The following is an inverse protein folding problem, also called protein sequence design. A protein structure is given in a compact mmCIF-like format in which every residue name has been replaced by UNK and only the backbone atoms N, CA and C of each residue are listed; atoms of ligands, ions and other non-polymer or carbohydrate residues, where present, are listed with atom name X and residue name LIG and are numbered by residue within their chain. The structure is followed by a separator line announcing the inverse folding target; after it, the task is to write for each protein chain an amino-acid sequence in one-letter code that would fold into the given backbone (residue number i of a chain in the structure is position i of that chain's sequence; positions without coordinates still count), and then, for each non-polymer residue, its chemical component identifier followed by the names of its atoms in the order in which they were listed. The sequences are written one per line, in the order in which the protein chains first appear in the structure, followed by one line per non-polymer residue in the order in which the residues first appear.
data_IF_990988257876
#
_entry.id   IF_990988257876
#
_cell.length_a   1.000
_cell.length_b   1.000
_cell.length_c   1.000
_cell.angle_alpha   90.00
_cell.angle_beta   90.00
_cell.angle_gamma   90.00
#
_symmetry.space_group_name_H-M   'P 1'
#
loop_
_entity.id
_entity.type
_entity.pdbx_description
1 polymer ?
#
# COMPACT_ATOMS: atom_id res chain seq x y z
N UNK A 1 -2.35 0.33 -29.14
CA UNK A 1 -3.46 -1.00 -28.54
C UNK A 1 -3.65 -2.31 -29.24
N UNK A 2 -3.79 -3.91 -28.76
CA UNK A 2 -3.08 -4.18 -29.05
C UNK A 2 -3.21 -4.93 -30.75
N UNK A 3 -3.86 -4.61 -31.26
CA UNK A 3 -3.91 -5.11 -32.98
C UNK A 3 -2.89 -3.72 -33.82
N UNK A 4 -2.11 -3.32 -32.83
CA UNK A 4 -0.55 -2.63 -33.38
C UNK A 4 -1.24 -0.75 -33.50
N UNK A 5 -2.38 -0.78 -33.34
CA UNK A 5 -2.85 0.59 -34.05
C UNK A 5 -2.69 1.69 -32.59
N UNK A 6 -2.44 2.87 -33.20
CA UNK A 6 -2.14 4.59 -32.38
C UNK A 6 -3.07 4.59 -32.25
N UNK A 7 -4.23 4.40 -30.55
CA UNK A 7 -5.39 5.01 -30.57
C UNK A 7 -5.23 6.25 -29.09
N UNK A 8 -6.23 7.31 -29.16
CA UNK A 8 -6.05 8.54 -28.28
C UNK A 8 -7.06 7.87 -27.04
N UNK A 9 -6.67 7.92 -25.86
CA UNK A 9 -7.08 7.04 -24.83
C UNK A 9 -7.17 8.02 -23.64
N UNK A 10 -8.38 8.02 -22.74
CA UNK A 10 -8.19 8.81 -21.68
C UNK A 10 -7.61 7.88 -20.83
N UNK A 11 -6.45 8.50 -20.26
CA UNK A 11 -5.89 7.83 -19.17
C UNK A 11 -6.09 8.60 -17.42
N UNK A 12 -6.56 7.87 -16.76
CA UNK A 12 -6.97 7.84 -15.37
C UNK A 12 -5.68 7.24 -14.51
N UNK A 13 -5.07 7.93 -13.71
CA UNK A 13 -4.37 7.24 -12.27
C UNK A 13 -4.48 7.43 -11.04
N UNK A 14 -4.43 6.92 -9.98
CA UNK A 14 -4.73 7.41 -8.57
C UNK A 14 -4.92 5.99 -7.75
N UNK A 15 -5.08 6.08 -6.62
CA UNK A 15 -5.42 5.19 -5.67
C UNK A 15 -6.84 4.54 -5.71
N UNK A 16 -6.96 3.37 -5.52
CA UNK A 16 -8.05 2.73 -4.47
C UNK A 16 -7.63 2.24 -3.06
N UNK A 17 -8.47 2.76 -2.21
CA UNK A 17 -8.17 2.65 -0.54
C UNK A 17 -8.98 0.75 -0.78
N UNK A 18 -8.27 0.11 -0.55
CA UNK A 18 -8.55 -1.15 0.53
C UNK A 18 -8.25 -1.74 1.92
N UNK A 19 -9.08 -2.80 2.02
CA UNK A 19 -8.84 -2.96 3.71
C UNK A 19 -8.32 -4.47 3.29
N UNK A 20 -6.93 -4.31 3.84
CA UNK A 20 -6.30 -6.30 4.06
C UNK A 20 -5.84 -6.82 4.95
N UNK A 21 -6.41 -7.77 5.41
CA UNK A 21 -6.45 -8.01 7.07
C UNK A 21 -6.55 -6.65 7.97
N UNK A 22 -7.86 -6.83 7.93
CA UNK A 22 -8.31 -5.36 8.80
C UNK A 22 -7.37 -4.29 9.08
N UNK A 23 -6.37 -3.73 7.95
CA UNK A 23 -6.00 -2.61 7.66
C UNK A 23 -6.12 -2.22 6.29
N UNK A 24 -6.10 -0.89 6.18
CA UNK A 24 -6.17 0.24 5.52
C UNK A 24 -5.13 0.18 4.12
N UNK A 25 -4.92 0.09 3.19
CA UNK A 25 -4.02 0.16 2.38
C UNK A 25 -4.45 0.41 0.62
N UNK A 26 -3.78 1.59 0.80
CA UNK A 26 -3.89 2.97 -0.89
C UNK A 26 -3.25 2.06 -2.02
N UNK A 27 -4.00 0.85 -2.84
CA UNK A 27 -2.93 0.50 -4.11
C UNK A 27 -3.35 1.25 -5.35
N UNK A 28 -2.49 1.63 -6.23
CA UNK A 28 -2.39 3.03 -7.34
C UNK A 28 -3.03 1.92 -8.20
N UNK A 29 -3.45 2.28 -9.17
CA UNK A 29 -4.39 1.89 -10.25
C UNK A 29 -4.76 2.77 -11.23
N UNK A 30 -4.22 2.39 -12.61
CA UNK A 30 -3.96 3.34 -13.76
C UNK A 30 -5.82 2.42 -14.54
N UNK A 31 -6.10 3.02 -14.94
CA UNK A 31 -7.33 2.78 -15.85
C UNK A 31 -7.01 4.00 -17.65
N UNK A 32 -6.93 2.84 -18.45
CA UNK A 32 -7.28 3.41 -20.14
C UNK A 32 -8.58 3.40 -20.18
N UNK A 33 -9.14 4.53 -20.71
CA UNK A 33 -10.72 3.85 -21.16
C UNK A 33 -10.69 4.60 -22.84
N UNK A 34 -11.03 4.05 -23.13
CA UNK A 34 -11.52 3.57 -25.02
C UNK A 34 -12.41 4.35 -25.30
N UNK A 35 -12.00 4.99 -26.55
CA UNK A 35 -12.95 6.01 -27.04
C UNK A 35 -14.42 5.61 -26.94
N UNK A 36 -14.99 4.03 -27.39
CA UNK A 36 -15.62 3.69 -27.29
C UNK A 36 -16.56 3.44 -25.88
N UNK A 37 -15.78 3.85 -24.60
CA UNK A 37 -16.56 3.31 -23.66
C UNK A 37 -18.01 4.16 -23.07
N UNK A 38 -19.11 4.11 -22.69
CA UNK A 38 -18.72 2.72 -22.16
C UNK A 38 -19.28 1.49 -23.13
N UNK A 39 -19.46 1.58 -24.18
CA UNK A 39 -19.55 0.01 -25.02
C UNK A 39 -18.55 -0.97 -25.12
N UNK A 40 -17.52 -0.55 -24.70
CA UNK A 40 -15.56 -1.26 -24.77
C UNK A 40 -15.43 -0.91 -22.82
N UNK A 41 -14.80 -1.91 -22.37
CA UNK A 41 -14.54 -1.67 -20.76
C UNK A 41 -13.33 -1.19 -20.85
N UNK A 42 -12.60 -0.41 -19.56
CA UNK A 42 -11.59 0.15 -19.65
C UNK A 42 -10.52 -0.80 -19.52
N UNK A 43 -9.08 -0.43 -20.24
CA UNK A 43 -8.28 -1.61 -19.36
C UNK A 43 -7.52 -1.29 -18.02
N UNK A 44 -7.53 -1.56 -17.10
CA UNK A 44 -7.06 -1.88 -15.87
C UNK A 44 -6.15 -2.44 -15.00
N UNK A 45 -4.98 -1.37 -14.87
CA UNK A 45 -3.80 -2.10 -14.01
C UNK A 45 -3.29 -1.55 -13.06
N UNK A 46 -2.73 -2.56 -12.18
CA UNK A 46 -2.57 -2.12 -10.97
C UNK A 46 -0.48 -1.48 -11.07
N UNK A 47 -0.32 -0.44 -10.44
CA UNK A 47 0.85 0.45 -10.97
C UNK A 47 1.53 1.02 -9.84
N UNK A 48 2.66 -0.38 -9.59
CA UNK A 48 3.11 -0.40 -8.35
C UNK A 48 4.45 0.82 -7.80
N UNK A 49 4.33 1.22 -6.74
CA UNK A 49 5.29 2.35 -6.48
C UNK A 49 7.14 1.33 -6.68
N UNK A 50 8.26 2.41 -7.04
CA UNK A 50 9.10 1.39 -6.86
C UNK A 50 9.51 0.33 -5.22
N UNK A 51 8.89 0.76 -4.41
CA UNK A 51 9.17 -0.18 -3.19
C UNK A 51 8.09 -1.19 -3.52
N UNK A 52 7.66 -1.00 -4.50
CA UNK A 52 6.39 -2.60 -4.28
C UNK A 52 6.43 -3.30 -5.41
N UNK A 53 6.01 -4.22 -5.02
CA UNK A 53 6.40 -5.73 -6.54
C UNK A 53 4.81 -6.23 -6.48
N UNK A 54 4.37 -6.76 -7.88
CA UNK A 54 3.08 -7.06 -8.25
C UNK A 54 3.07 -8.85 -7.88
N UNK A 55 1.82 -9.07 -6.85
CA UNK A 55 1.61 -10.42 -6.79
C UNK A 55 0.73 -10.61 -7.56
N UNK A 56 1.12 -11.99 -8.79
CA UNK A 56 0.15 -12.30 -9.53
C UNK A 56 -0.76 -12.95 -9.05
N UNK A 57 -1.78 -13.09 -9.59
CA UNK A 57 -3.27 -13.84 -8.86
C UNK A 57 -4.62 -14.33 -10.14
N UNK A 58 -5.59 -14.79 -9.89
CA UNK A 58 -6.32 -14.55 -10.42
C UNK A 58 -6.94 -13.73 -11.51
N UNK A 59 -6.93 -12.30 -10.54
CA UNK A 59 -7.45 -10.82 -11.08
C UNK A 59 -6.52 -9.70 -11.70
N UNK A 60 -5.12 -10.32 -11.17
CA UNK A 60 -4.26 -9.46 -12.20
C UNK A 60 -2.74 -10.34 -12.54
N UNK A 61 -2.36 -10.18 -13.61
CA UNK A 61 -0.95 -10.70 -13.83
C UNK A 61 0.53 -10.24 -13.49
N UNK A 62 1.44 -10.68 -14.36
CA UNK A 62 2.87 -10.05 -13.50
C UNK A 62 3.32 -8.53 -14.17
N UNK A 63 2.33 -8.15 -15.56
CA UNK A 63 2.50 -6.46 -15.77
C UNK A 63 1.54 -5.85 -14.75
N UNK A 64 0.65 -6.54 -13.88
CA UNK A 64 -0.74 -5.79 -13.68
C UNK A 64 -1.57 -5.79 -13.92
N UNK A 65 -1.96 -6.23 -15.10
CA UNK A 65 -2.74 -5.84 -16.02
C UNK A 65 -4.06 -6.93 -15.14
N UNK A 66 -5.38 -5.68 -14.72
CA UNK A 66 -6.98 -6.40 -14.20
C UNK A 66 -7.24 -7.63 -15.34
N UNK A 67 -8.14 -8.49 -14.27
CA UNK A 67 -9.18 -9.30 -15.14
C UNK A 67 -10.17 -9.94 -13.91
N UNK A 68 -11.00 -9.21 -14.28
CA UNK A 68 -12.94 -10.05 -13.96
C UNK A 68 -13.07 -10.30 -14.37
N UNK A 69 -14.55 -11.28 -14.26
CA UNK A 69 -15.99 -11.53 -15.53
C UNK A 69 -16.43 -10.13 -15.36
N UNK A 70 -16.94 -9.12 -14.79
CA UNK A 70 -17.06 -8.09 -15.02
C UNK A 70 -16.81 -7.53 -15.98
N UNK A 71 -14.98 -7.38 -15.99
CA UNK A 71 -15.17 -6.51 -17.70
C UNK A 71 -14.83 -7.78 -18.90
N UNK A 72 -15.35 -8.72 -18.50
CA UNK A 72 -15.28 -9.87 -19.83
C UNK A 72 -16.36 -9.47 -20.27
N UNK A 73 -17.79 -10.07 -19.46
CA UNK A 73 -19.51 -9.52 -19.30
C UNK A 73 -19.48 -7.70 -19.51
N UNK A 74 -18.14 -6.74 -20.07
CA UNK A 74 -18.96 -5.86 -19.98
C UNK A 74 -19.72 -5.46 -21.18
N UNK A 75 -21.14 -4.46 -20.77
CA UNK A 75 -22.07 -3.92 -21.36
C UNK A 75 -22.67 -5.38 -22.68
N UNK A 76 -22.60 -6.25 -21.83
CA UNK A 76 -23.35 -7.63 -22.22
C UNK A 76 -24.93 -7.66 -21.25
N UNK A 77 -25.13 -7.29 -19.75
CA UNK A 77 -25.79 -7.14 -19.54
C UNK A 77 -27.21 -6.54 -19.92
N UNK A 78 -28.34 -6.63 -20.58
CA UNK A 78 -29.27 -5.68 -20.98
C UNK A 78 -29.96 -4.45 -20.00
N UNK A 79 -29.83 -5.27 -18.28
CA UNK A 79 -30.55 -4.30 -17.58
C UNK A 79 -29.96 -3.76 -16.25
N UNK A 80 -28.08 -3.55 -16.69
CA UNK A 80 -27.37 -3.07 -16.06
C UNK A 80 -26.11 -2.01 -16.73
N UNK A 81 -25.94 -1.03 -16.42
CA UNK A 81 -24.96 -0.15 -17.36
C UNK A 81 -23.70 -1.02 -16.56
N UNK A 82 -23.07 -0.88 -17.48
CA UNK A 82 -21.49 -1.35 -16.91
C UNK A 82 -20.66 0.39 -17.22
N UNK A 83 -20.24 0.54 -15.67
CA UNK A 83 -19.15 1.64 -15.51
C UNK A 83 -18.50 1.77 -14.26
N UNK A 84 -17.22 2.44 -14.81
CA UNK A 84 -16.16 2.36 -14.02
C UNK A 84 -16.19 2.51 -12.35
N UNK A 85 -17.33 2.51 -11.50
CA UNK A 85 -17.45 2.95 -9.99
C UNK A 85 -17.98 1.37 -9.88
N UNK A 86 -18.58 1.07 -10.51
CA UNK A 86 -18.51 -0.40 -9.96
C UNK A 86 -17.44 -1.05 -9.97
N UNK A 87 -16.84 -0.90 -11.48
CA UNK A 87 -15.25 -1.58 -11.31
C UNK A 87 -14.53 -1.61 -10.23
N UNK A 88 -14.16 -0.17 -9.81
CA UNK A 88 -13.56 0.08 -8.81
C UNK A 88 -14.16 -0.17 -7.25
N UNK A 89 -15.08 -0.66 -6.89
CA UNK A 89 -15.92 -1.31 -6.22
C UNK A 89 -15.79 -3.05 -5.89
N UNK A 90 -15.43 -3.51 -7.11
CA UNK A 90 -15.34 -5.21 -7.55
C UNK A 90 -13.44 -5.12 -7.17
N UNK A 91 -12.83 -4.26 -7.48
CA UNK A 91 -11.65 -4.13 -7.46
C UNK A 91 -11.01 -4.02 -5.93
N UNK A 92 -11.68 -2.87 -5.21
CA UNK A 92 -11.35 -2.76 -3.70
C UNK A 92 -11.46 -4.51 -2.71
N UNK A 93 -12.85 -5.16 -3.22
CA UNK A 93 -13.31 -6.39 -2.82
C UNK A 93 -12.49 -7.33 -3.16
N UNK A 94 -11.81 -7.38 -4.67
CA UNK A 94 -10.81 -8.39 -4.68
C UNK A 94 -9.45 -7.92 -3.93
N UNK A 95 -9.04 -6.96 -4.24
CA UNK A 95 -7.92 -6.80 -3.55
C UNK A 95 -7.67 -6.85 -2.18
N UNK A 96 -8.79 -6.44 -1.39
CA UNK A 96 -9.03 -6.80 -0.02
C UNK A 96 -8.72 -8.05 0.54
N UNK A 97 -9.60 -9.04 -0.51
CA UNK A 97 -9.25 -10.57 0.16
C UNK A 97 -7.84 -10.56 -0.34
N UNK A 98 -7.07 -10.49 -1.46
CA UNK A 98 -5.86 -10.79 -1.68
C UNK A 98 -5.42 -9.50 -2.20
N UNK A 99 -4.00 -8.72 -1.45
CA UNK A 99 -3.58 -7.88 -2.04
C UNK A 99 -2.61 -7.73 -3.37
N UNK A 100 -2.78 -6.74 -4.43
CA UNK A 100 -2.16 -7.43 -5.78
C UNK A 100 -0.97 -6.99 -5.67
N UNK A 101 -0.39 -6.48 -3.95
CA UNK A 101 0.95 -6.04 -4.23
C UNK A 101 1.80 -6.46 -2.76
N UNK A 102 3.08 -6.82 -2.58
CA UNK A 102 3.82 -6.34 -1.12
C UNK A 102 4.68 -5.58 -1.60
N UNK A 103 4.84 -4.90 -0.06
CA UNK A 103 6.15 -4.23 0.09
C UNK A 103 7.48 -4.73 -0.34
N UNK A 104 8.50 -4.38 -1.06
CA UNK A 104 9.75 -4.87 -0.73
C UNK A 104 10.54 -4.73 0.95
N UNK A 105 10.51 -5.26 1.22
CA UNK A 105 11.78 -4.98 2.61
C UNK A 105 12.93 -4.70 1.99
N UNK A 106 13.86 -3.87 2.65
CA UNK A 106 15.21 -3.42 2.50
C UNK A 106 15.91 -4.11 3.13
N UNK A 107 16.69 -4.80 2.08
CA UNK A 107 17.62 -6.06 2.74
C UNK A 107 18.80 -5.93 3.92
N UNK A 108 18.67 -5.75 4.88
CA UNK A 108 19.42 -5.01 6.08
C UNK A 108 20.71 -6.04 5.41
N UNK A 109 21.68 -5.08 5.42
CA UNK A 109 23.29 -5.62 4.71
C UNK A 109 23.56 -6.88 5.99
N UNK A 110 24.63 -7.67 5.46
CA UNK A 110 25.11 -8.67 6.44
C UNK A 110 26.20 -8.34 7.26
N UNK A 111 26.09 -8.06 8.57
CA UNK A 111 26.53 -7.67 9.68
C UNK A 111 28.04 -7.98 9.75
N UNK A 112 28.96 -7.37 9.99
CA UNK A 112 30.31 -8.39 9.69
C UNK A 112 30.19 -9.28 10.80
N UNK A 113 31.18 -10.36 10.56
CA UNK A 113 31.44 -11.70 11.52
C UNK A 113 32.12 -11.38 12.40
N UNK A 114 31.48 -11.29 13.88
CA UNK A 114 32.14 -11.33 15.50
C UNK A 114 33.39 -12.29 14.98
N UNK A 115 34.65 -11.66 15.34
CA UNK A 115 35.51 -12.23 15.66
C UNK A 115 35.96 -13.18 17.00
N UNK A 116 35.85 -14.44 16.97
CA UNK A 116 35.79 -15.26 18.13
C UNK A 116 37.44 -15.16 18.78
N UNK A 117 37.05 -13.96 19.96
CA UNK A 117 38.42 -14.67 20.66
C UNK A 117 39.30 -15.74 21.65
N UNK A 118 39.80 -16.74 21.75
CA UNK A 118 39.75 -17.31 21.94
C UNK A 118 40.45 -17.45 23.69
N UNK A 119 40.07 -18.17 24.29
CA UNK A 119 40.10 -18.07 26.08
C UNK A 119 41.31 -18.87 26.68
N UNK A 120 42.42 -18.22 27.46
CA UNK A 120 43.28 -19.11 28.13
C UNK A 120 43.58 -18.02 29.16
N UNK A 121 43.62 -18.59 30.87
CA UNK A 121 44.07 -18.21 31.47
C UNK A 121 45.28 -18.04 32.14
N UNK A 122 45.96 -17.04 32.51
CA UNK A 122 47.04 -17.83 33.67
C UNK A 122 48.02 -17.47 33.67
N UNK A 123 48.76 -16.11 34.44
CA UNK A 123 50.17 -16.04 34.36
C UNK A 123 50.64 -14.62 35.23
N UNK A 124 51.66 -14.60 36.27
CA UNK A 124 51.94 -12.95 36.97
C UNK A 124 52.84 -12.07 35.91
N UNK A 125 52.68 -10.58 36.51
CA UNK A 125 53.64 -9.79 36.48
C UNK A 125 54.14 -9.09 35.30
N UNK A 126 53.65 -7.58 35.17
CA UNK A 126 54.56 -6.63 35.72
C UNK A 126 54.01 -4.94 35.21
N UNK A 127 54.27 -4.43 36.18
CA UNK A 127 54.53 -2.63 36.26
C UNK A 127 54.02 -1.80 35.00
N UNK A 128 52.84 -1.26 35.51
CA UNK A 128 53.20 0.21 34.95
C UNK A 128 51.24 0.70 35.34
N UNK A 129 51.19 1.72 35.85
CA UNK A 129 49.77 2.68 35.91
C UNK A 129 50.37 4.16 34.88
N UNK A 130 49.60 4.57 34.21
CA UNK A 130 48.63 5.62 34.57
C UNK A 130 46.76 5.77 34.47
N UNK A 131 46.25 5.63 35.29
CA UNK A 131 45.11 6.89 35.66
C UNK A 131 43.95 6.76 34.75
N UNK A 132 42.72 6.52 35.16
CA UNK A 132 41.30 7.65 34.50
C UNK A 132 40.50 7.10 33.12
N UNK A 133 39.67 6.54 33.06
CA UNK A 133 38.45 6.98 33.08
C UNK A 133 37.42 5.95 33.09
N UNK A 134 36.16 6.32 34.03
CA UNK A 134 34.96 5.14 33.53
C UNK A 134 34.30 6.34 32.66
N UNK A 135 34.14 5.53 31.35
CA UNK A 135 33.37 6.33 30.18
C UNK A 135 31.78 5.55 30.23
N UNK A 136 31.26 5.99 30.94
CA UNK A 136 29.16 6.00 30.62
C UNK A 136 28.87 6.35 29.22
N UNK A 137 28.54 5.53 28.43
CA UNK A 137 28.29 6.07 27.76
C UNK A 137 27.00 4.60 26.80
N UNK A 138 25.74 5.07 27.28
CA UNK A 138 24.28 4.93 26.56
C UNK A 138 23.73 3.55 26.41
N UNK A 139 22.91 3.43 25.99
CA UNK A 139 22.06 1.92 25.20
C UNK A 139 21.59 3.49 23.94
N UNK A 140 21.97 2.51 23.28
CA UNK A 140 21.09 3.12 21.91
C UNK A 140 19.81 2.75 21.63
N UNK A 141 18.74 3.99 22.05
CA UNK A 141 17.85 3.65 21.92
C UNK A 141 17.31 3.71 20.72
N UNK A 142 16.49 3.52 19.97
CA UNK A 142 16.07 3.85 18.38
C UNK A 142 15.39 4.90 18.22
N UNK A 143 15.62 6.20 17.45
CA UNK A 143 14.64 7.25 17.31
C UNK A 143 13.21 6.88 17.22
N UNK A 144 12.57 8.41 18.05
CA UNK A 144 11.09 7.90 18.14
C UNK A 144 10.81 8.11 17.10
N UNK A 145 9.28 7.34 16.81
CA UNK A 145 8.70 7.82 15.52
C UNK A 145 8.38 9.36 15.59
N UNK A 146 8.01 9.79 13.59
CA UNK A 146 7.44 11.40 14.05
C UNK A 146 5.79 11.02 14.20
N UNK A 147 5.58 11.93 14.54
CA UNK A 147 3.84 12.07 15.50
C UNK A 147 3.53 12.18 14.11
N UNK A 148 1.85 11.07 14.08
CA UNK A 148 1.15 10.91 13.49
C UNK A 148 0.39 12.58 13.24
N UNK A 149 0.42 13.06 11.82
CA UNK A 149 -0.85 13.80 11.37
C UNK A 149 -1.49 13.84 12.38
N UNK A 150 -1.93 15.77 12.15
CA UNK A 150 -3.25 15.75 13.81
C UNK A 150 -4.67 15.71 12.38
N UNK A 151 -5.21 14.67 13.37
CA UNK A 151 -6.46 14.59 13.06
C UNK A 151 -7.33 15.53 12.82
N UNK A 152 -7.53 15.61 11.75
CA UNK A 152 -8.75 16.77 11.53
C UNK A 152 -10.00 16.90 12.07
N UNK A 153 -10.59 16.98 13.10
CA UNK A 153 -11.95 16.79 13.48
C UNK A 153 -12.65 17.63 12.79
N UNK A 154 -13.24 16.62 11.44
CA UNK A 154 -13.70 17.75 10.90
C UNK A 154 -15.23 18.36 11.40
N UNK A 155 -15.40 19.22 11.97
CA UNK A 155 -16.32 20.30 12.64
C UNK A 155 -17.65 20.05 12.04
N UNK A 156 -18.16 18.76 12.30
CA UNK A 156 -20.15 18.87 11.96
C UNK A 156 -20.44 20.16 12.49
N UNK A 157 -21.05 20.96 11.39
CA UNK A 157 -22.11 22.10 11.64
C UNK A 157 -23.26 21.18 12.62
N UNK A 158 -23.05 22.13 13.48
CA UNK A 158 -24.37 22.13 14.33
C UNK A 158 -25.71 22.67 13.45
N UNK A 159 -26.29 21.42 12.60
CA UNK A 159 -27.58 22.07 12.21
C UNK A 159 -28.36 22.29 13.60
N UNK A 160 -29.08 23.26 13.69
CA UNK A 160 -30.07 24.10 14.20
C UNK A 160 -31.56 23.24 13.74
N UNK A 161 -31.75 22.46 14.62
CA UNK A 161 -33.21 21.80 14.00
C UNK A 161 -34.15 22.11 15.51
N UNK A 162 -35.25 22.86 15.37
CA UNK A 162 -35.63 23.40 16.76
C UNK A 162 -36.99 22.37 16.64
N UNK A 163 -36.97 21.93 18.07
CA UNK A 163 -38.13 20.96 18.62
C UNK A 163 -39.21 21.36 18.59
N UNK A 164 -40.10 20.40 18.00
CA UNK A 164 -41.69 20.45 18.04
C UNK A 164 -42.11 20.12 19.48
N UNK A 165 -42.62 21.15 20.06
CA UNK A 165 -43.22 20.53 21.68
C UNK A 165 -44.72 19.71 20.99
N UNK A 166 -44.82 18.60 22.09
CA UNK A 166 -46.03 17.69 22.49
C UNK A 166 -46.38 18.05 23.63
N UNK A 167 -47.43 17.74 24.07
CA UNK A 167 -48.57 18.42 25.34
C UNK A 167 -48.96 19.70 25.63
N UNK A 168 -50.42 19.51 25.56
CA UNK A 168 -51.28 19.21 26.11
C UNK A 168 -52.60 18.93 25.56
#
# INVERSE_FOLDING_TARGET
YDDGKCKTLIYLHGTIQITYRATPYNIPVNFWIPTEYPKAPPLAFVAPTPNMIIKRSNYVDVSGRCYHPYLQNWGTQQNEESNLVTLCTILQNVFGQNSPVFTRTPSQSPTPPYSLQPPTNGGQNTLTSPVLHPRSLNPITPPPLPPPPPYQQNVSRKENRPRSHSGT
#
